data_IF_991285906923
#
_entry.id   IF_991285906923
#
_cell.length_a   1.000
_cell.length_b   1.000
_cell.length_c   1.000
_cell.angle_alpha   90.00
_cell.angle_beta   90.00
_cell.angle_gamma   90.00
#
_symmetry.space_group_name_H-M   'P 1'
#
loop_
_entity.id
_entity.type
_entity.pdbx_description
1 polymer ?
#
# COMPACT_ATOMS: atom_id res chain seq x y z
N UNK A 1 33.41 -12.97 -2.93
CA UNK A 1 32.05 -12.40 -4.26
C UNK A 1 31.64 -13.47 -4.59
N UNK A 2 30.19 -12.71 -4.98
CA UNK A 2 29.74 -13.91 -6.19
C UNK A 2 29.61 -13.57 -7.43
N UNK A 3 29.17 -14.65 -8.40
CA UNK A 3 28.65 -14.42 -9.72
C UNK A 3 27.50 -13.57 -9.76
N UNK A 4 27.48 -12.95 -11.15
CA UNK A 4 26.19 -12.21 -10.91
C UNK A 4 25.05 -13.63 -11.57
N UNK A 5 25.56 -14.29 -11.92
CA UNK A 5 24.39 -15.54 -12.65
C UNK A 5 23.89 -16.11 -11.31
N UNK A 6 24.85 -16.47 -10.26
CA UNK A 6 23.92 -17.21 -8.87
C UNK A 6 23.22 -16.32 -8.41
N UNK A 7 23.13 -15.17 -8.69
CA UNK A 7 22.77 -13.93 -8.08
C UNK A 7 21.33 -13.39 -8.17
N UNK A 8 21.20 -13.19 -9.71
CA UNK A 8 20.31 -13.55 -10.70
C UNK A 8 18.96 -13.52 -10.30
N UNK A 9 19.04 -15.01 -10.01
CA UNK A 9 17.21 -15.41 -9.50
C UNK A 9 17.02 -14.31 -8.27
N UNK A 10 17.57 -14.32 -7.04
CA UNK A 10 17.89 -13.10 -5.89
C UNK A 10 17.36 -11.91 -5.90
N UNK A 11 17.54 -11.43 -6.92
CA UNK A 11 17.54 -10.22 -7.84
C UNK A 11 16.42 -10.11 -8.32
N UNK A 12 15.73 -10.98 -9.52
CA UNK A 12 14.59 -11.18 -10.04
C UNK A 12 13.74 -11.44 -9.16
N UNK A 13 13.55 -12.05 -8.28
CA UNK A 13 12.73 -12.10 -7.00
C UNK A 13 12.39 -10.93 -6.38
N UNK A 14 13.58 -10.48 -5.79
CA UNK A 14 13.80 -8.84 -5.15
C UNK A 14 12.28 -7.93 -5.56
N UNK A 15 13.16 -7.51 -7.09
CA UNK A 15 12.31 -6.77 -7.90
C UNK A 15 11.46 -7.30 -8.48
N UNK A 16 10.47 -8.48 -8.55
CA UNK A 16 9.19 -8.91 -8.79
C UNK A 16 8.44 -8.22 -7.27
N UNK A 17 9.11 -8.83 -5.80
CA UNK A 17 8.19 -8.50 -4.96
C UNK A 17 8.17 -6.96 -4.93
N UNK A 18 8.89 -6.49 -4.55
CA UNK A 18 9.04 -4.90 -4.51
C UNK A 18 8.23 -4.75 -5.30
N UNK A 19 7.90 -4.51 -6.82
CA UNK A 19 6.93 -3.87 -7.71
C UNK A 19 5.57 -4.45 -7.48
N UNK A 20 5.78 -5.88 -7.33
CA UNK A 20 4.63 -6.67 -6.78
C UNK A 20 3.57 -5.81 -5.49
N UNK A 21 4.37 -5.36 -4.65
CA UNK A 21 3.76 -4.40 -3.27
C UNK A 21 3.38 -3.46 -3.50
N UNK A 22 3.52 -3.03 -4.57
CA UNK A 22 3.21 -1.00 -5.20
C UNK A 22 1.92 -1.54 -6.14
N UNK A 23 1.64 -2.48 -6.95
CA UNK A 23 1.07 -2.33 -7.65
C UNK A 23 -0.34 -3.59 -7.12
N UNK A 24 0.09 -3.90 -6.15
CA UNK A 24 -0.97 -4.77 -5.09
C UNK A 24 -1.81 -3.34 -4.45
N UNK A 25 -0.78 -2.59 -3.95
CA UNK A 25 -1.33 -0.67 -3.68
C UNK A 25 -2.70 -0.55 -4.76
N UNK A 26 -2.95 -0.25 -5.58
CA UNK A 26 -2.72 0.17 -6.76
C UNK A 26 -4.31 -0.59 -7.28
N UNK A 27 -3.95 -1.77 -6.66
CA UNK A 27 -5.21 -3.13 -7.37
C UNK A 27 -6.19 -3.06 -6.01
N UNK A 28 -5.93 -2.31 -4.82
CA UNK A 28 -6.76 -2.43 -3.82
C UNK A 28 -7.23 -1.00 -3.64
N UNK A 29 -6.56 0.11 -4.33
CA UNK A 29 -7.36 0.91 -4.41
C UNK A 29 -8.39 0.73 -5.79
N UNK A 30 -8.08 0.37 -6.67
CA UNK A 30 -8.73 0.00 -7.89
C UNK A 30 -10.06 -0.48 -7.37
N UNK A 31 -9.76 -1.78 -7.09
CA UNK A 31 -11.00 -2.65 -5.74
C UNK A 31 -12.11 -1.45 -5.34
N UNK A 32 -11.54 -0.63 -4.39
CA UNK A 32 -12.07 0.38 -3.08
C UNK A 32 -12.61 0.99 -4.70
N UNK A 33 -12.38 1.84 -5.51
CA UNK A 33 -12.91 2.28 -6.04
C UNK A 33 -14.42 1.76 -6.72
N UNK A 34 -13.98 0.53 -7.69
CA UNK A 34 -15.15 -0.18 -7.80
C UNK A 34 -16.36 -0.28 -6.53
N UNK A 35 -15.57 -0.25 -5.42
CA UNK A 35 -16.83 -0.96 -4.43
C UNK A 35 -17.36 0.29 -4.09
N UNK A 36 -17.11 1.94 -4.20
CA UNK A 36 -17.71 3.33 -3.95
C UNK A 36 -18.59 3.36 -5.43
N UNK A 37 -18.53 2.95 -6.32
CA UNK A 37 -19.19 3.27 -7.40
C UNK A 37 -20.29 2.52 -7.66
N UNK A 38 -19.75 1.39 -7.95
CA UNK A 38 -20.98 0.05 -7.83
C UNK A 38 -21.64 0.23 -7.35
N UNK A 39 -23.47 -0.30 -6.58
CA UNK A 39 -24.35 -0.10 -5.75
C UNK A 39 -24.47 -1.57 -5.27
N UNK A 40 -24.32 -2.36 -6.38
CA UNK A 40 -24.56 -4.09 -6.29
C UNK A 40 -23.58 -5.40 -6.03
N UNK A 41 -21.90 -4.12 -5.29
CA UNK A 41 -20.76 -4.96 -5.48
C UNK A 41 -20.62 -5.17 -3.92
N UNK A 42 -21.43 -6.99 -4.22
CA UNK A 42 -21.41 -7.98 -2.98
C UNK A 42 -21.34 -9.19 -3.70
N UNK A 43 -20.93 -10.41 -2.72
CA UNK A 43 -20.77 -11.55 -3.35
C UNK A 43 -20.04 -12.05 -4.36
N UNK A 44 -20.48 -12.63 -5.37
CA UNK A 44 -19.21 -13.65 -6.45
C UNK A 44 -18.48 -12.40 -6.76
N UNK A 45 -19.39 -10.70 -7.36
CA UNK A 45 -18.53 -10.06 -8.46
C UNK A 45 -17.62 -9.56 -7.81
N UNK A 46 -17.86 -9.32 -6.30
CA UNK A 46 -16.23 -8.81 -5.73
C UNK A 46 -15.60 -9.98 -5.33
N UNK A 47 -15.70 -11.24 -5.64
CA UNK A 47 -14.80 -11.72 -5.30
C UNK A 47 -13.66 -12.36 -6.93
N UNK A 48 -14.51 -12.11 -8.00
CA UNK A 48 -14.17 -12.79 -9.17
C UNK A 48 -13.14 -11.16 -9.57
N UNK A 49 -13.67 -9.97 -9.26
CA UNK A 49 -13.00 -8.49 -9.26
C UNK A 49 -11.40 -8.69 -8.64
N UNK A 50 -11.58 -9.36 -7.58
CA UNK A 50 -10.30 -9.31 -6.67
C UNK A 50 -9.74 -10.50 -7.28
N UNK A 51 -9.70 -11.36 -7.75
CA UNK A 51 -9.18 -12.36 -8.01
C UNK A 51 -8.41 -11.80 -9.53
N UNK A 52 -9.22 -11.30 -10.65
CA UNK A 52 -8.67 -10.50 -11.29
C UNK A 52 -7.72 -9.75 -11.62
N UNK A 53 -7.50 -9.33 -10.19
CA UNK A 53 -6.88 -7.88 -9.86
C UNK A 53 -5.42 -8.44 -9.24
N UNK A 54 -5.59 -9.82 -9.13
CA UNK A 54 -4.63 -10.58 -7.87
C UNK A 54 -3.59 -11.11 -9.11
N UNK A 55 -4.18 -11.51 -10.31
CA UNK A 55 -3.78 -12.12 -11.41
C UNK A 55 -3.02 -10.95 -11.82
N UNK A 56 -3.69 -10.75 -12.38
CA UNK A 56 -2.99 -8.77 -12.96
C UNK A 56 -1.71 -8.32 -12.49
N UNK A 57 -1.70 -8.31 -10.94
CA UNK A 57 -0.71 -7.78 -10.45
C UNK A 57 0.83 -8.51 -10.04
N UNK A 58 0.38 -9.91 -10.36
CA UNK A 58 1.44 -11.02 -10.16
C UNK A 58 2.34 -10.80 -12.01
N UNK A 59 1.48 -11.20 -12.81
CA UNK A 59 1.79 -10.86 -14.25
C UNK A 59 2.58 -10.04 -14.22
N UNK A 60 2.20 -8.72 -13.88
CA UNK A 60 2.96 -7.00 -14.34
C UNK A 60 4.30 -7.45 -12.99
N UNK A 61 4.47 -7.86 -11.69
CA UNK A 61 5.23 -7.98 -11.23
C UNK A 61 6.62 -9.03 -11.58
N UNK A 62 5.94 -9.75 -12.52
CA UNK A 62 7.09 -11.22 -13.35
C UNK A 62 7.67 -9.93 -14.18
N UNK A 63 6.59 -9.43 -15.24
CA UNK A 63 7.32 -8.36 -16.45
C UNK A 63 7.77 -8.04 -16.41
N UNK A 64 7.89 -7.01 -15.15
CA UNK A 64 8.82 -5.59 -14.37
C UNK A 64 10.28 -6.30 -14.26
N UNK A 65 10.42 -7.56 -13.91
CA UNK A 65 11.96 -8.43 -13.22
C UNK A 65 12.08 -8.95 -14.54
N UNK A 66 11.30 -9.39 -15.53
CA UNK A 66 12.02 -10.20 -17.08
C UNK A 66 12.82 -8.67 -17.92
N UNK A 67 12.05 -7.38 -18.12
CA UNK A 67 12.28 -6.23 -18.72
C UNK A 67 13.20 -5.37 -18.13
N UNK A 68 13.45 -6.05 -17.01
CA UNK A 68 15.09 -4.88 -16.59
C UNK A 68 15.88 -5.81 -16.48
N UNK A 69 15.93 -7.12 -16.66
CA UNK A 69 17.33 -8.16 -16.95
C UNK A 69 17.56 -8.52 -18.45
N UNK A 70 16.61 -8.01 -19.55
CA UNK A 70 16.35 -8.64 -20.98
C UNK A 70 17.59 -8.79 -21.47
N UNK A 71 18.52 -8.21 -21.29
CA UNK A 71 19.78 -8.08 -22.49
C UNK A 71 21.82 -7.83 -21.10
N UNK A 72 21.02 -8.23 -20.37
CA UNK A 72 22.48 -8.09 -19.19
C UNK A 72 23.41 -9.51 -19.57
N UNK A 73 24.22 -9.63 -19.82
CA UNK A 73 25.40 -10.72 -19.77
C UNK A 73 25.96 -11.02 -18.25
N UNK A 74 25.13 -11.45 -17.30
CA UNK A 74 25.22 -11.35 -15.97
C UNK A 74 27.06 -11.86 -15.75
N UNK A 75 27.85 -11.09 -16.21
CA UNK A 75 29.54 -11.97 -16.39
C UNK A 75 29.88 -11.02 -15.07
N UNK A 76 29.63 -10.07 -14.67
CA UNK A 76 30.34 -9.68 -13.42
C UNK A 76 30.56 -9.92 -11.86
N UNK A 77 31.27 -9.07 -11.28
CA UNK A 77 31.30 -10.22 -9.83
C UNK A 77 30.74 -8.72 -9.02
N UNK A 78 29.17 -9.41 -8.03
CA UNK A 78 28.76 -8.47 -7.08
C UNK A 78 28.86 -8.97 -5.57
N UNK A 79 29.26 -7.60 -5.16
CA UNK A 79 29.48 -7.82 -3.72
C UNK A 79 28.59 -8.43 -2.90
N UNK A 80 27.17 -8.02 -3.46
CA UNK A 80 25.71 -8.65 -2.45
C UNK A 80 24.73 -8.60 -3.60
N UNK A 81 23.93 -9.32 -3.37
CA UNK A 81 22.61 -9.78 -4.23
C UNK A 81 21.57 -8.87 -4.28
N UNK A 82 21.49 -8.11 -3.27
CA UNK A 82 20.43 -6.68 -3.36
C UNK A 82 20.75 -5.74 -4.82
N UNK A 83 22.16 -5.41 -5.08
CA UNK A 83 23.19 -4.05 -5.34
C UNK A 83 22.46 -4.25 -6.96
N UNK A 84 22.31 -3.35 -7.71
CA UNK A 84 22.05 -3.44 -9.13
C UNK A 84 23.29 -3.76 -10.20
N UNK A 85 23.49 -4.51 -11.37
CA UNK A 85 25.29 -4.72 -11.86
C UNK A 85 25.04 -2.99 -12.70
N UNK A 86 26.14 -3.16 -12.74
CA UNK A 86 26.79 -1.34 -13.15
C UNK A 86 26.31 -1.20 -14.79
N UNK A 87 25.87 -2.27 -15.83
CA UNK A 87 25.33 -2.13 -16.84
C UNK A 87 24.01 -1.94 -17.29
N UNK A 88 23.06 -2.75 -16.09
CA UNK A 88 21.97 -2.24 -15.80
C UNK A 88 21.48 -0.79 -15.13
N UNK A 89 22.44 0.03 -14.37
CA UNK A 89 22.66 1.05 -13.88
C UNK A 89 21.34 2.30 -14.74
N UNK A 90 21.54 2.35 -15.81
CA UNK A 90 20.27 3.45 -16.43
C UNK A 90 19.42 2.77 -16.59
N UNK A 91 18.80 1.39 -16.58
CA UNK A 91 17.47 0.62 -16.33
C UNK A 91 16.84 0.92 -14.87
N UNK A 92 17.97 0.41 -13.69
CA UNK A 92 17.45 0.50 -12.73
C UNK A 92 16.95 2.46 -12.09
N UNK A 93 17.44 3.42 -12.50
CA UNK A 93 17.27 4.80 -12.13
C UNK A 93 15.86 4.50 -13.20
N UNK A 94 15.76 4.07 -14.34
CA UNK A 94 14.19 4.12 -14.91
C UNK A 94 13.08 3.82 -13.73
N UNK A 95 13.65 2.34 -13.23
CA UNK A 95 12.47 1.74 -12.26
C UNK A 95 12.17 2.45 -11.35
N UNK A 96 13.23 3.02 -10.65
CA UNK A 96 13.33 3.90 -9.71
C UNK A 96 12.22 5.41 -9.51
N UNK A 97 12.20 5.64 -10.94
CA UNK A 97 11.45 6.61 -10.79
C UNK A 97 9.87 6.04 -11.67
N UNK A 98 9.70 5.53 -12.14
CA UNK A 98 8.52 4.58 -12.55
C UNK A 98 7.98 4.11 -11.75
N UNK A 99 8.17 3.43 -10.58
CA UNK A 99 7.84 3.27 -9.44
C UNK A 99 7.58 3.93 -8.28
N UNK A 100 8.12 5.18 -8.30
CA UNK A 100 7.74 6.83 -7.62
C UNK A 100 6.81 7.36 -7.78
N UNK A 101 6.93 7.65 -9.56
CA UNK A 101 5.58 8.23 -9.84
C UNK A 101 4.34 7.37 -9.51
N UNK A 102 4.76 5.87 -10.04
CA UNK A 102 3.29 4.94 -9.24
C UNK A 102 2.70 5.07 -7.85
N UNK A 103 3.45 5.01 -6.94
CA UNK A 103 3.63 5.92 -5.80
C UNK A 103 2.64 6.66 -5.17
N UNK A 104 3.52 8.00 -5.81
CA UNK A 104 2.84 9.33 -5.73
C UNK A 104 1.35 9.25 -6.66
N UNK A 105 0.77 8.70 -7.75
CA UNK A 105 -0.33 8.54 -8.25
C UNK A 105 -1.16 7.65 -7.33
N UNK A 106 -0.67 6.09 -6.57
CA UNK A 106 -1.84 5.54 -5.87
C UNK A 106 -2.16 6.74 -4.11
N UNK A 107 -1.27 7.25 -3.40
CA UNK A 107 -1.15 8.05 -2.46
C UNK A 107 -2.63 9.18 -3.12
N UNK A 108 -1.95 10.49 -4.45
CA UNK A 108 -3.08 11.06 -4.57
C UNK A 108 -4.41 10.30 -4.89
N UNK A 109 -4.67 9.19 -5.56
CA UNK A 109 -5.82 8.28 -5.71
C UNK A 109 -6.78 8.14 -4.27
N UNK A 110 -5.48 7.17 -3.32
CA UNK A 110 -6.05 6.83 -1.70
C UNK A 110 -6.54 8.24 -1.50
N UNK A 111 -5.97 9.25 -1.38
CA UNK A 111 -6.44 10.30 -0.60
C UNK A 111 -7.91 11.12 -1.12
N UNK A 112 -7.88 10.99 -2.63
CA UNK A 112 -9.12 11.33 -3.07
C UNK A 112 -10.07 10.63 -3.06
N UNK A 113 -10.28 9.29 -2.68
CA UNK A 113 -11.24 8.20 -2.73
C UNK A 113 -11.70 8.33 -1.09
N UNK A 114 -10.49 8.65 -0.08
CA UNK A 114 -11.22 8.89 1.32
C UNK A 114 -11.81 10.19 1.57
N UNK A 115 -11.30 11.27 0.62
CA UNK A 115 -12.06 12.49 1.21
C UNK A 115 -13.85 12.48 0.53
N UNK A 116 -13.90 11.58 -0.60
CA UNK A 116 -15.06 11.35 -1.39
C UNK A 116 -15.69 10.28 -0.69
N UNK A 117 -15.51 9.24 0.11
CA UNK A 117 -15.77 8.59 0.96
C UNK A 117 -16.64 9.01 2.57
N UNK A 118 -15.64 9.96 3.33
CA UNK A 118 -16.52 11.03 3.70
C UNK A 118 -17.14 12.12 3.51
N UNK A 119 -17.26 12.42 2.26
CA UNK A 119 -18.11 13.46 1.68
C UNK A 119 -19.63 12.56 1.97
N UNK A 120 -19.68 11.72 1.11
CA UNK A 120 -20.61 10.56 0.84
C UNK A 120 -21.27 9.84 2.02
N UNK A 121 -20.18 9.64 3.29
CA UNK A 121 -21.35 9.26 4.91
C UNK A 121 -22.11 10.43 5.18
N UNK A 122 -21.68 11.66 5.35
CA UNK A 122 -22.89 13.06 5.39
C UNK A 122 -24.23 12.69 4.92
N UNK A 123 -24.07 12.44 3.45
CA UNK A 123 -25.14 12.22 2.57
C UNK A 123 -26.19 11.47 3.00
N UNK A 124 -25.78 10.04 4.18
CA UNK A 124 -26.47 8.98 3.94
C UNK A 124 -26.77 8.95 5.37
N UNK A 125 -26.47 9.75 6.21
CA UNK A 125 -27.06 9.70 7.62
C UNK A 125 -28.08 8.94 8.31
N UNK A 126 -29.17 8.91 7.40
CA UNK A 126 -31.01 8.60 7.30
C UNK A 126 -30.94 6.82 7.23
N UNK A 127 -30.60 6.64 6.61
CA UNK A 127 -30.22 5.28 6.36
C UNK A 127 -29.62 4.40 6.92
N UNK A 128 -29.70 3.71 7.98
CA UNK A 128 -28.81 2.66 8.54
C UNK A 128 -28.47 1.52 8.29
N UNK A 129 -28.99 0.78 7.34
CA UNK A 129 -28.27 -0.86 6.12
C UNK A 129 -27.29 0.21 5.23
N UNK A 130 -27.75 1.18 5.07
CA UNK A 130 -26.57 1.12 3.72
C UNK A 130 -25.68 1.99 4.58
N UNK A 131 -25.71 2.64 5.49
CA UNK A 131 -24.43 2.92 6.52
C UNK A 131 -23.40 2.28 7.11
N UNK A 132 -24.08 0.88 7.29
CA UNK A 132 -23.12 -0.35 7.83
C UNK A 132 -22.14 -0.37 6.71
N UNK A 133 -22.78 -1.26 5.16
CA UNK A 133 -21.75 -1.52 4.42
C UNK A 133 -21.11 -0.44 3.62
N UNK A 134 -21.48 0.69 3.89
CA UNK A 134 -20.48 1.92 3.22
C UNK A 134 -19.80 2.35 4.75
N UNK A 135 -19.55 2.00 5.47
CA UNK A 135 -18.44 2.28 6.57
C UNK A 135 -17.89 0.97 6.44
N UNK A 136 -18.22 -0.14 6.26
CA UNK A 136 -16.81 -0.69 6.02
C UNK A 136 -16.01 -0.35 5.16
N UNK A 137 -16.48 -0.33 3.92
CA UNK A 137 -15.88 0.80 2.91
C UNK A 137 -14.72 1.79 3.19
N UNK A 138 -15.54 2.81 3.70
CA UNK A 138 -14.70 4.16 4.32
C UNK A 138 -13.36 3.97 5.39
N UNK A 139 -14.21 2.67 6.05
CA UNK A 139 -12.81 2.32 7.70
C UNK A 139 -11.88 1.42 6.47
N UNK A 140 -12.23 0.93 5.46
CA UNK A 140 -10.85 0.11 4.90
C UNK A 140 -10.28 0.84 3.91
N UNK A 141 -10.72 1.82 2.98
CA UNK A 141 -10.43 3.05 2.40
C UNK A 141 -8.79 3.89 3.43
N UNK A 142 -9.69 4.34 4.15
CA UNK A 142 -8.81 5.35 5.50
C UNK A 142 -7.46 4.13 6.01
N UNK A 143 -7.34 3.13 5.69
CA UNK A 143 -6.51 2.05 6.15
C UNK A 143 -5.42 1.55 4.79
N UNK A 144 -6.58 1.89 4.15
CA UNK A 144 -5.51 2.02 2.61
C UNK A 144 -4.48 3.33 2.75
N UNK A 145 -4.91 3.89 2.36
CA UNK A 145 -4.90 5.84 2.53
C UNK A 145 -3.23 5.75 3.53
N UNK A 146 -3.57 5.11 5.07
CA UNK A 146 -2.24 5.26 5.58
C UNK A 146 -1.37 3.96 5.49
N UNK A 147 -1.63 3.13 4.59
CA UNK A 147 -0.61 2.06 3.99
C UNK A 147 0.01 2.56 2.57
N UNK A 148 -0.40 3.45 2.37
CA UNK A 148 0.22 4.03 0.83
C UNK A 148 0.67 5.22 1.06
N UNK A 149 0.61 5.98 2.49
CA UNK A 149 0.92 7.14 2.75
C UNK A 149 2.51 6.64 3.31
N UNK A 150 2.75 5.29 4.17
CA UNK A 150 3.90 4.97 4.80
C UNK A 150 4.99 4.56 3.71
N UNK A 151 4.11 3.46 2.83
CA UNK A 151 5.03 3.46 1.09
C UNK A 151 5.48 4.12 0.84
N UNK A 152 4.90 5.15 0.44
CA UNK A 152 5.23 6.74 -0.17
C UNK A 152 6.29 7.48 0.22
N UNK A 153 6.69 7.02 1.83
CA UNK A 153 7.68 7.59 2.71
C UNK A 153 8.74 6.98 2.47
N UNK A 154 8.81 5.20 2.74
CA UNK A 154 9.94 4.96 2.81
C UNK A 154 10.47 4.59 0.74
N UNK A 155 9.87 4.75 -0.15
CA UNK A 155 9.50 4.74 -1.58
C UNK A 155 10.23 6.37 -2.02
N UNK A 156 10.30 7.17 -1.45
CA UNK A 156 10.42 8.38 -1.50
C UNK A 156 12.02 8.69 -1.09
N UNK A 157 12.41 7.98 0.20
CA UNK A 157 13.24 7.53 0.93
C UNK A 157 14.59 6.76 0.25
N UNK A 158 14.23 6.02 -0.63
CA UNK A 158 14.70 5.00 -1.29
C UNK A 158 15.12 5.87 -2.45
N UNK A 159 14.61 5.93 -3.35
CA UNK A 159 14.54 6.74 -4.89
C UNK A 159 15.92 7.91 -4.74
N UNK A 160 15.02 8.84 -3.86
CA UNK A 160 15.85 10.14 -3.62
C UNK A 160 17.38 9.80 -3.04
N UNK A 161 17.69 8.72 -2.19
CA UNK A 161 18.77 8.50 -1.48
C UNK A 161 19.62 7.37 -2.11
N UNK A 162 19.46 6.64 -3.24
CA UNK A 162 20.17 6.14 -4.14
C UNK A 162 20.26 7.31 -5.00
N UNK A 163 19.63 8.01 -5.72
CA UNK A 163 20.18 9.13 -6.59
C UNK A 163 20.97 10.12 -6.06
N UNK A 164 20.95 10.39 -4.62
CA UNK A 164 21.84 11.27 -4.39
C UNK A 164 23.36 10.58 -4.03
N UNK A 165 23.16 9.20 -3.48
CA UNK A 165 24.57 8.61 -3.27
C UNK A 165 25.12 7.98 -4.73
N UNK A 166 24.39 7.92 -5.89
CA UNK A 166 25.25 7.76 -7.15
C UNK A 166 26.18 9.45 -7.59
N UNK A 167 25.33 10.38 -7.21
CA UNK A 167 25.65 11.98 -7.48
C UNK A 167 27.13 11.98 -6.79
N UNK A 168 27.23 11.52 -5.57
CA UNK A 168 28.04 11.73 -4.56
C UNK A 168 29.74 10.56 -4.94
N UNK A 169 29.40 9.56 -5.98
CA UNK A 169 29.80 8.26 -5.92
C UNK A 169 31.68 8.51 -6.02
N UNK A 170 31.27 9.61 -6.81
CA UNK A 170 32.97 9.55 -7.07
C UNK A 170 33.82 10.69 -5.75
N UNK A 171 32.75 10.92 -4.86
CA UNK A 171 33.82 11.48 -3.77
C UNK A 171 33.98 10.32 -2.44
N UNK A 172 33.05 9.41 -2.49
CA UNK A 172 32.98 8.61 -1.44
C UNK A 172 33.88 6.99 -1.27
N UNK A 173 34.46 6.73 -0.43
CA UNK A 173 35.11 5.55 -0.60
C UNK A 173 34.66 4.35 -0.54
N UNK A 174 34.89 3.15 -1.25
CA UNK A 174 34.04 2.08 -1.72
C UNK A 174 33.14 1.60 -0.72
N UNK A 175 33.79 1.11 0.84
CA UNK A 175 33.28 0.69 1.39
C UNK A 175 32.02 2.01 1.92
N UNK A 176 32.65 2.43 2.46
CA UNK A 176 31.50 4.03 2.94
C UNK A 176 29.94 3.73 2.11
N UNK A 177 30.32 3.93 0.72
CA UNK A 177 29.18 3.56 -0.05
C UNK A 177 28.42 2.50 0.07
N UNK A 178 28.48 0.96 0.00
CA UNK A 178 28.20 -0.27 -0.12
C UNK A 178 27.20 0.20 1.65
N UNK A 179 28.05 0.39 2.74
CA UNK A 179 27.12 1.15 4.23
C UNK A 179 25.93 1.65 3.54
N UNK A 180 26.17 2.95 2.80
CA UNK A 180 25.12 3.86 2.88
C UNK A 180 23.98 3.46 1.95
N UNK A 181 23.95 2.77 0.97
CA UNK A 181 23.55 1.76 0.03
C UNK A 181 22.55 0.67 1.24
N UNK A 182 23.10 -0.16 1.83
CA UNK A 182 22.30 -1.30 2.59
C UNK A 182 21.92 -0.50 3.45
N UNK A 183 21.68 0.83 4.41
CA UNK A 183 20.76 1.67 4.92
C UNK A 183 19.83 2.38 4.56
N UNK A 184 19.89 2.53 3.01
CA UNK A 184 19.22 3.53 2.15
C UNK A 184 17.78 2.50 1.73
N UNK A 185 18.16 0.81 1.91
CA UNK A 185 17.63 -0.36 1.48
C UNK A 185 16.35 -0.08 1.70
N UNK A 186 15.40 0.66 1.74
CA UNK A 186 14.05 0.85 2.80
C UNK A 186 13.05 -0.46 2.46
N UNK A 187 13.00 -0.97 1.45
CA UNK A 187 12.53 -2.30 1.21
C UNK A 187 11.78 -3.17 2.09
N UNK A 188 12.88 -4.01 3.37
CA UNK A 188 12.58 -4.79 3.79
C UNK A 188 11.62 -4.09 4.97
N UNK A 189 11.60 -2.72 5.87
CA UNK A 189 10.78 -1.57 6.30
C UNK A 189 9.71 -1.72 5.80
N UNK A 190 9.67 -1.35 4.62
CA UNK A 190 8.15 -1.68 4.06
C UNK A 190 7.29 -3.06 4.35
N UNK A 191 8.02 -4.32 4.02
CA UNK A 191 7.92 -5.10 4.45
C UNK A 191 6.95 -6.01 5.59
N UNK A 192 8.01 -5.13 6.46
CA UNK A 192 7.54 -5.39 8.18
C UNK A 192 6.89 -4.25 8.52
N UNK A 193 6.50 -3.20 8.00
CA UNK A 193 5.40 -2.20 8.37
C UNK A 193 4.21 -2.43 7.61
N UNK A 194 4.05 -3.37 6.57
CA UNK A 194 2.85 -3.39 6.14
C UNK A 194 1.80 -4.54 7.64
N UNK A 195 2.53 -5.40 7.43
CA UNK A 195 1.55 -6.28 8.55
C UNK A 195 1.39 -5.77 9.87
N UNK A 196 2.47 -5.16 10.10
CA UNK A 196 2.04 -4.48 11.84
C UNK A 196 1.14 -3.12 11.53
N UNK A 197 1.56 -2.44 10.47
CA UNK A 197 0.27 -1.22 10.57
C UNK A 197 -1.37 -2.03 10.08
N UNK A 198 -1.43 -3.04 9.42
CA UNK A 198 -2.81 -4.10 9.27
C UNK A 198 -3.23 -4.13 10.92
N UNK A 199 -2.25 -4.99 11.36
CA UNK A 199 -2.83 -5.62 12.61
C UNK A 199 -3.06 -4.56 13.47
N UNK A 200 -2.16 -3.17 13.87
CA UNK A 200 -2.62 -2.09 14.44
C UNK A 200 -3.95 -1.46 14.07
N UNK A 201 -4.16 -1.44 12.69
CA UNK A 201 -5.20 -0.86 12.54
C UNK A 201 -6.67 -1.84 13.01
N UNK A 202 -7.13 -3.01 12.77
CA UNK A 202 -7.71 -4.25 13.19
C UNK A 202 -8.51 -4.25 14.80
N UNK A 203 -6.88 -4.68 15.24
CA UNK A 203 -6.81 -3.97 16.77
C UNK A 203 -7.58 -2.67 17.29
N UNK A 204 -6.97 -1.65 16.71
CA UNK A 204 -7.89 -0.46 17.09
C UNK A 204 -9.29 -0.02 16.71
N UNK A 205 -9.66 -0.77 16.00
CA UNK A 205 -11.11 -0.77 15.11
C UNK A 205 -11.70 -1.10 16.15
N UNK A 206 -11.50 -2.49 16.19
CA UNK A 206 -12.38 -3.92 17.37
C UNK A 206 -12.44 -2.83 18.60
N UNK A 207 -10.61 -2.31 19.44
CA UNK A 207 -11.10 -1.64 20.54
C UNK A 207 -12.45 -0.71 20.50
N UNK A 208 -12.30 0.30 19.37
CA UNK A 208 -12.98 1.25 19.32
C UNK A 208 -14.73 1.18 19.40
N UNK A 209 -14.92 -0.33 18.13
CA UNK A 209 -16.13 -0.94 17.99
C UNK A 209 -17.02 -1.48 19.41
N UNK A 210 -15.76 -2.18 20.57
CA UNK A 210 -16.00 -2.75 21.66
C UNK A 210 -16.37 -1.47 22.89
N UNK A 211 -15.92 -0.70 22.90
CA UNK A 211 -16.26 0.54 23.70
C UNK A 211 -17.29 1.33 23.34
N UNK A 212 -17.42 1.23 22.16
CA UNK A 212 -19.06 1.97 21.69
C UNK A 212 -20.24 1.32 22.10
N UNK A 213 -20.07 -0.17 21.56
CA UNK A 213 -21.00 -1.36 22.46
C UNK A 213 -21.05 -0.83 23.88
N UNK A 214 -19.90 -0.94 24.59
CA UNK A 214 -20.15 -0.98 26.04
C UNK A 214 -20.57 0.69 26.52
N UNK A 215 -20.23 1.70 25.49
CA UNK A 215 -21.30 2.62 26.13
C UNK A 215 -23.11 2.30 25.66
N UNK A 216 -23.27 2.23 24.48
CA UNK A 216 -24.71 1.55 24.41
C UNK A 216 -25.53 0.70 25.42
N UNK A 217 -24.61 -0.53 25.61
CA UNK A 217 -24.94 -1.05 26.95
C UNK A 217 -25.09 -1.16 28.44
N UNK A 218 -24.54 0.23 29.03
CA UNK A 218 -24.22 0.71 29.67
C UNK A 218 -25.01 1.89 30.05
N UNK A 219 -25.64 2.68 28.83
CA UNK A 219 -26.99 3.56 28.76
C UNK A 219 -28.33 2.28 28.59
N UNK A 220 -28.47 1.51 29.58
CA UNK A 220 -30.25 1.25 29.77
C UNK A 220 -30.89 2.23 29.83
N UNK A 221 -31.27 3.00 28.55
CA UNK A 221 -32.50 3.66 28.48
C UNK A 221 -33.28 3.10 28.94
N UNK A 222 -33.93 3.76 30.03
CA UNK A 222 -35.38 3.84 30.76
C UNK A 222 -36.39 3.95 29.25
N UNK A 223 -37.37 3.44 30.09
CA UNK A 223 -38.81 3.44 29.22
C UNK A 223 -39.28 5.17 28.94
N UNK A 224 -38.66 5.85 30.11
CA UNK A 224 -39.21 7.13 30.38
C UNK A 224 -38.71 8.12 29.50
N UNK A 225 -36.66 7.50 29.78
CA UNK A 225 -35.77 8.23 28.67
C UNK A 225 -36.16 8.27 26.90
N UNK A 226 -36.56 7.00 26.85
CA UNK A 226 -37.19 7.41 25.52
C UNK A 226 -38.39 7.44 25.15
N UNK A 227 -39.42 7.66 25.93
CA UNK A 227 -40.88 8.46 25.93
C UNK A 227 -40.35 9.58 26.06
N UNK A 228 -39.81 10.88 26.30
CA UNK A 228 -39.29 12.18 27.07
C UNK A 228 -38.34 12.48 25.43
N UNK A 229 -37.24 11.25 25.18
CA UNK A 229 -37.11 11.59 23.98
C UNK A 229 -37.43 12.06 22.74
N UNK A 230 -38.92 10.98 22.23
CA UNK A 230 -40.07 11.14 21.21
C UNK A 230 -40.46 11.99 21.93
N UNK A 231 -41.20 12.66 22.84
CA UNK A 231 -41.79 14.08 23.37
C UNK A 231 -40.93 15.42 22.62
N UNK A 232 -39.70 15.55 23.13
CA UNK A 232 -39.12 16.43 22.52
C UNK A 232 -38.77 16.36 21.39
N UNK A 233 -38.63 15.54 20.40
CA UNK A 233 -39.01 15.46 18.86
C UNK A 233 -40.24 16.00 18.26
N UNK A 234 -41.05 15.63 19.11
CA UNK A 234 -42.54 16.12 18.69
C UNK A 234 -42.96 17.73 18.86
N UNK A 235 -42.23 18.42 19.86
CA UNK A 235 -42.09 19.97 19.97
C UNK A 235 -41.46 20.68 19.27
#
# INVERSE_FOLDING_TARGET
MQLESDCALVMKTLLCSTSGMIYCQTGLILERTFATFLPDYKGKKSLLLGWSIAIIVVIFGILTAQIIYWDDPLQGALLACFMFPKQSATRSIMYFYVITGISVFNLAMSVWLNKYNKKLEYQIRFKLCARYNKQEVIESTGTICFLTFTQFIFMIIYSSGISILKSIRSQIPIEQYHIWVVVLYTVPFIAMSFPTLLIYRVRTTNAFRTQRLIGISSTRATQEDHINQITTMWK
#
